data_IF_898122252249
#
_entry.id   IF_898122252249
#
_cell.length_a   1.000
_cell.length_b   1.000
_cell.length_c   1.000
_cell.angle_alpha   90.00
_cell.angle_beta   90.00
_cell.angle_gamma   90.00
#
_symmetry.space_group_name_H-M   'P 1'
#
loop_
_entity.id
_entity.type
_entity.pdbx_description
1 polymer ?
#
# COMPACT_ATOMS: atom_id res chain seq x y z
N UNK A 1 5.51 -0.02 -11.26
CA UNK A 1 6.31 1.20 -11.72
C UNK A 1 5.31 2.59 -10.99
N UNK A 2 6.88 3.52 -10.55
CA UNK A 2 6.75 4.71 -9.64
C UNK A 2 5.58 5.94 -10.38
N UNK A 3 5.35 6.74 -9.59
CA UNK A 3 4.17 7.99 -10.40
C UNK A 3 4.77 8.54 -11.07
N UNK A 4 4.11 8.79 -12.54
CA UNK A 4 5.01 9.60 -13.63
C UNK A 4 5.83 11.14 -13.29
N UNK A 5 4.84 11.83 -12.36
CA UNK A 5 5.48 12.92 -11.93
C UNK A 5 7.43 13.04 -10.64
N UNK A 6 7.51 11.85 -10.49
CA UNK A 6 8.63 11.13 -10.12
C UNK A 6 10.20 10.36 -11.54
N UNK A 7 9.44 10.89 -12.59
CA UNK A 7 10.10 10.42 -13.76
C UNK A 7 10.42 8.77 -14.24
N UNK A 8 10.72 8.00 -14.77
CA UNK A 8 11.18 7.10 -14.82
C UNK A 8 11.80 6.17 -13.84
N UNK A 9 10.87 5.65 -12.37
CA UNK A 9 10.84 5.32 -11.81
C UNK A 9 10.17 3.97 -11.42
N UNK A 10 11.43 2.67 -11.04
CA UNK A 10 10.58 1.46 -10.67
C UNK A 10 10.96 0.99 -8.99
N UNK A 11 10.21 -0.04 -8.24
CA UNK A 11 10.61 -0.16 -7.03
C UNK A 11 10.19 -1.48 -7.42
N UNK A 12 10.76 -2.43 -6.81
CA UNK A 12 10.68 -4.06 -6.75
C UNK A 12 11.11 -4.60 -5.55
N UNK A 13 10.13 -5.05 -4.98
CA UNK A 13 9.87 -5.66 -3.34
C UNK A 13 10.50 -7.30 -3.49
N UNK A 14 10.80 -7.66 -2.80
CA UNK A 14 11.78 -9.16 -2.40
C UNK A 14 11.31 -10.14 -1.82
N UNK A 15 11.00 -11.46 -1.89
CA UNK A 15 11.04 -11.78 -0.64
C UNK A 15 12.32 -12.46 0.63
N UNK A 16 14.16 -11.92 0.42
CA UNK A 16 14.71 -11.20 0.71
C UNK A 16 14.47 -10.25 2.00
N UNK A 17 13.40 -9.26 1.88
CA UNK A 17 12.73 -8.84 3.03
C UNK A 17 13.24 -7.09 2.40
N UNK A 18 13.72 -6.86 1.11
CA UNK A 18 14.61 -5.71 0.17
C UNK A 18 13.52 -4.85 -0.41
N UNK A 19 13.32 -3.94 -0.42
CA UNK A 19 12.73 -3.08 -1.60
C UNK A 19 14.00 -2.09 -1.75
N UNK A 20 13.86 -2.25 -3.27
CA UNK A 20 14.90 -1.49 -4.24
C UNK A 20 14.33 -0.66 -5.50
N UNK A 21 14.96 0.23 -5.17
CA UNK A 21 14.61 1.44 -6.53
C UNK A 21 15.18 1.86 -7.30
N UNK A 22 15.18 1.86 -8.68
CA UNK A 22 15.63 2.30 -9.92
C UNK A 22 15.10 3.32 -10.52
N UNK A 23 16.10 4.34 -10.96
CA UNK A 23 15.53 5.10 -11.99
C UNK A 23 16.60 5.44 -12.97
N UNK A 24 15.62 5.83 -13.92
CA UNK A 24 16.21 5.61 -15.11
C UNK A 24 16.73 7.20 -16.01
N UNK A 25 18.04 7.19 -16.27
CA UNK A 25 18.79 8.05 -16.05
C UNK A 25 19.17 9.20 -17.85
N UNK A 26 18.31 8.62 -18.37
CA UNK A 26 17.93 9.48 -19.64
C UNK A 26 17.07 8.78 -20.62
N UNK A 27 15.85 9.18 -21.46
CA UNK A 27 15.01 8.90 -22.53
C UNK A 27 15.88 9.32 -23.03
N UNK A 28 16.79 8.62 -24.40
CA UNK A 28 15.65 7.34 -24.91
C UNK A 28 16.09 6.14 -25.26
N UNK A 29 16.56 5.69 -24.75
CA UNK A 29 17.39 4.27 -24.78
C UNK A 29 16.88 3.14 -23.79
N UNK A 30 16.09 3.70 -23.15
CA UNK A 30 15.44 3.00 -21.94
C UNK A 30 16.15 1.37 -21.19
N UNK A 31 17.05 1.33 -21.89
CA UNK A 31 17.83 0.75 -21.11
C UNK A 31 18.68 0.70 -19.94
N UNK A 32 18.95 1.94 -19.36
CA UNK A 32 19.88 2.30 -18.19
C UNK A 32 19.28 2.73 -17.05
N UNK A 33 19.41 1.24 -16.19
CA UNK A 33 18.33 1.44 -14.72
C UNK A 33 19.44 1.60 -13.75
N UNK A 34 19.65 2.64 -13.21
CA UNK A 34 20.30 2.73 -11.81
C UNK A 34 19.91 2.56 -10.72
N UNK A 35 20.65 1.20 -9.36
CA UNK A 35 19.92 1.13 -8.42
C UNK A 35 19.93 2.73 -7.40
N UNK A 36 18.72 3.14 -7.11
CA UNK A 36 18.66 4.62 -6.56
C UNK A 36 19.04 4.59 -4.92
N UNK A 37 17.79 3.70 -4.80
CA UNK A 37 18.16 2.92 -2.88
C UNK A 37 17.52 1.73 -2.51
N UNK A 38 18.42 1.70 -1.52
CA UNK A 38 17.67 -0.16 -1.35
C UNK A 38 17.23 -0.16 0.31
N UNK A 39 16.77 -0.83 1.08
CA UNK A 39 16.17 -0.59 1.78
C UNK A 39 15.43 -2.11 2.06
N UNK A 40 15.05 -2.52 3.90
CA UNK A 40 14.14 -3.56 4.44
C UNK A 40 12.93 -2.95 4.17
N UNK A 41 12.09 -3.44 3.43
CA UNK A 41 10.58 -2.85 3.65
C UNK A 41 9.69 -3.32 4.75
N UNK A 42 10.32 -4.05 6.39
CA UNK A 42 10.04 -3.91 7.33
C UNK A 42 11.22 -3.42 8.59
N UNK A 43 10.69 -3.39 9.71
CA UNK A 43 11.47 -3.09 10.72
C UNK A 43 12.23 -3.98 10.41
N UNK A 44 13.48 -3.75 11.02
CA UNK A 44 14.85 -4.82 10.60
C UNK A 44 14.73 -5.53 12.02
N UNK A 45 14.73 -7.29 11.41
CA UNK A 45 14.53 -8.09 12.26
C UNK A 45 15.61 -9.85 11.52
N UNK A 46 15.64 -10.46 12.64
CA UNK A 46 16.28 -11.57 11.95
C UNK A 46 15.90 -12.90 12.20
N UNK A 47 15.23 -13.29 11.26
CA UNK A 47 15.27 -12.99 9.79
C UNK A 47 14.67 -12.03 9.58
N UNK A 48 15.12 -11.30 8.22
CA UNK A 48 13.94 -10.39 7.48
C UNK A 48 12.58 -10.52 7.32
N UNK A 49 11.70 -10.00 7.21
CA UNK A 49 10.26 -9.99 7.45
C UNK A 49 10.32 -10.08 5.48
N UNK A 50 9.28 -10.78 5.16
CA UNK A 50 9.68 -10.93 3.70
C UNK A 50 8.21 -10.23 3.39
N UNK A 51 9.00 -9.19 1.56
CA UNK A 51 8.03 -8.72 1.25
C UNK A 51 6.95 -9.04 -0.02
N UNK A 52 5.62 -9.02 0.73
CA UNK A 52 4.94 -9.75 -0.76
C UNK A 52 3.87 -8.52 -1.35
N UNK A 53 3.85 -7.33 -1.29
CA UNK A 53 3.42 -6.53 -1.88
C UNK A 53 3.51 -4.79 -1.67
N UNK A 54 3.66 -3.94 -2.75
CA UNK A 54 4.07 -2.79 -2.90
C UNK A 54 3.21 -2.15 -3.38
N UNK A 55 3.11 -0.44 -2.71
CA UNK A 55 2.48 0.47 -3.80
C UNK A 55 2.44 1.83 -3.35
N UNK A 56 3.10 2.58 -4.47
CA UNK A 56 3.73 3.97 -4.39
C UNK A 56 2.35 4.76 -4.12
N UNK A 57 2.79 6.02 -3.37
CA UNK A 57 2.11 6.86 -3.18
C UNK A 57 1.40 7.55 -4.40
N UNK A 58 0.66 7.67 -5.05
CA UNK A 58 -0.08 8.33 -6.51
C UNK A 58 0.11 9.86 -6.76
N UNK A 59 0.11 10.86 -4.92
CA UNK A 59 0.11 12.31 -5.14
C UNK A 59 1.36 12.78 -5.76
N UNK A 60 1.29 13.91 -6.10
CA UNK A 60 1.64 14.79 -6.84
C UNK A 60 2.79 15.90 -6.21
N UNK A 61 2.07 16.33 -5.36
CA UNK A 61 1.91 17.09 -4.26
C UNK A 61 2.91 16.89 -2.64
N UNK A 62 2.63 15.44 -2.41
CA UNK A 62 3.44 14.97 -1.51
C UNK A 62 4.71 14.73 -1.81
N UNK A 63 5.46 14.16 -0.56
CA UNK A 63 6.55 13.17 -0.73
C UNK A 63 6.47 12.19 -1.31
N UNK A 64 7.28 11.82 -2.37
CA UNK A 64 7.73 10.23 -2.47
C UNK A 64 7.09 9.63 -1.25
N UNK A 65 6.24 8.51 -1.28
CA UNK A 65 5.50 7.37 -0.77
C UNK A 65 5.48 6.52 -1.14
N UNK A 66 5.40 5.60 0.12
CA UNK A 66 4.99 3.82 -0.73
C UNK A 66 4.31 3.32 0.66
N UNK A 67 3.79 2.30 0.57
CA UNK A 67 3.28 1.46 1.32
C UNK A 67 4.29 -0.39 1.01
N UNK A 68 4.58 -0.79 2.46
CA UNK A 68 5.22 -1.78 1.76
C UNK A 68 4.41 -2.93 2.96
N UNK A 69 3.93 -3.98 2.33
CA UNK A 69 3.27 -5.47 3.22
C UNK A 69 3.88 -6.46 3.14
N UNK A 70 3.84 -7.00 4.45
CA UNK A 70 5.10 -8.24 4.78
C UNK A 70 3.90 -9.83 4.85
N UNK A 71 4.87 -10.26 4.38
CA UNK A 71 4.16 -12.07 4.85
C UNK A 71 4.07 -12.32 6.26
N UNK A 72 4.11 -11.68 7.23
CA UNK A 72 4.62 -11.63 8.92
C UNK A 72 3.44 -10.90 8.65
N UNK A 73 2.39 -10.48 8.50
CA UNK A 73 1.22 -9.46 9.07
C UNK A 73 1.35 -8.03 9.04
N UNK A 74 2.49 -7.49 8.98
CA UNK A 74 2.83 -6.36 9.30
C UNK A 74 2.68 -5.57 7.98
N UNK A 75 2.37 -4.10 7.80
CA UNK A 75 2.55 -2.97 6.71
C UNK A 75 3.34 -2.02 6.85
N UNK A 76 4.26 -1.47 5.99
CA UNK A 76 4.74 0.07 7.06
C UNK A 76 4.52 1.24 5.60
N UNK A 77 4.28 2.42 6.05
CA UNK A 77 4.43 3.69 5.45
C UNK A 77 5.76 4.06 4.94
N UNK A 78 6.35 3.82 4.26
CA UNK A 78 7.60 4.19 4.34
C UNK A 78 7.61 5.95 3.28
N UNK A 79 8.38 6.83 3.95
CA UNK A 79 8.72 8.30 2.90
C UNK A 79 10.14 8.46 2.49
N UNK A 80 10.33 9.28 1.60
CA UNK A 80 11.15 9.75 1.34
C UNK A 80 12.02 11.22 1.88
N UNK A 81 12.86 10.95 2.67
CA UNK A 81 13.29 12.15 2.50
C UNK A 81 13.28 13.43 1.72
N UNK A 82 12.91 14.72 2.40
CA UNK A 82 12.64 15.79 1.27
C UNK A 82 14.52 16.72 1.12
N UNK A 83 15.41 15.99 2.13
CA UNK A 83 17.02 16.65 2.68
C UNK A 83 17.72 15.98 2.33
N UNK A 84 17.41 14.44 1.98
CA UNK A 84 18.18 13.55 1.82
C UNK A 84 17.42 12.09 1.12
N UNK A 85 17.91 11.83 -0.18
CA UNK A 85 17.76 10.64 -0.73
C UNK A 85 17.81 9.30 0.02
N UNK A 86 16.93 9.44 0.86
CA UNK A 86 16.83 8.44 1.96
C UNK A 86 15.20 8.05 2.34
N UNK A 87 15.23 6.86 2.12
CA UNK A 87 13.49 6.28 2.73
C UNK A 87 13.60 6.25 3.88
N UNK A 88 12.77 6.21 4.64
CA UNK A 88 12.63 6.52 6.46
C UNK A 88 10.74 5.87 6.42
N UNK A 89 10.65 4.68 7.61
CA UNK A 89 9.48 4.78 8.16
C UNK A 89 8.99 5.38 8.78
N UNK A 90 7.21 5.74 8.78
CA UNK A 90 6.38 6.89 9.22
C UNK A 90 5.56 6.32 9.91
N UNK A 91 4.74 5.36 9.28
CA UNK A 91 3.79 4.55 10.07
C UNK A 91 4.30 2.77 10.27
N UNK A 92 3.77 2.13 11.13
CA UNK A 92 3.06 0.70 10.97
C UNK A 92 1.83 0.65 11.16
N UNK A 93 1.20 -0.06 9.70
CA UNK A 93 0.05 -0.55 9.63
C UNK A 93 -0.38 -1.75 10.37
N UNK A 94 -1.25 -1.67 11.08
CA UNK A 94 -2.09 -2.82 12.25
C UNK A 94 -3.34 -3.06 11.76
N UNK A 95 -3.50 -4.61 12.24
CA UNK A 95 -4.40 -5.17 12.07
C UNK A 95 -4.66 -6.52 11.58
N UNK A 96 -3.32 -6.81 10.39
CA UNK A 96 -3.82 -7.93 9.95
C UNK A 96 -3.29 -9.41 11.13
N UNK A 97 -3.63 -10.33 10.75
CA UNK A 97 -3.56 -11.40 11.64
C UNK A 97 -2.46 -12.70 10.95
N UNK A 98 -2.82 -12.41 9.56
CA UNK A 98 -2.28 -13.34 8.70
C UNK A 98 -1.22 -12.78 7.57
N UNK A 99 -0.77 -13.46 6.81
CA UNK A 99 -0.14 -12.89 5.23
C UNK A 99 -0.58 -11.78 4.61
N UNK A 100 -0.35 -10.25 4.83
CA UNK A 100 -0.74 -9.52 4.16
C UNK A 100 -0.36 -9.43 2.20
N UNK A 101 -1.44 -10.15 1.89
CA UNK A 101 -1.42 -10.47 -0.05
C UNK A 101 -1.07 -9.38 -0.71
N UNK A 102 -2.16 -8.13 -0.63
CA UNK A 102 -2.28 -7.38 -1.19
C UNK A 102 -2.33 -6.04 -0.67
N UNK A 103 -1.00 -4.81 -0.86
CA UNK A 103 -1.55 -3.68 -0.65
C UNK A 103 -1.63 -2.54 -1.57
N UNK A 104 -2.79 -1.47 -1.40
CA UNK A 104 -2.95 -0.32 -2.50
C UNK A 104 -3.23 0.98 -1.86
N UNK A 105 -2.41 2.09 -2.66
CA UNK A 105 -3.05 2.87 -2.15
C UNK A 105 -3.63 3.89 -3.45
N UNK A 106 -4.41 4.55 -2.44
CA UNK A 106 -5.83 5.17 -3.74
C UNK A 106 -5.26 6.62 -4.34
N UNK A 107 -5.27 6.48 -5.43
CA UNK A 107 -5.50 8.08 -5.83
C UNK A 107 -6.32 9.12 -4.98
N UNK A 108 -5.88 10.00 -5.07
CA UNK A 108 -6.45 11.12 -3.85
C UNK A 108 -6.86 12.57 -4.95
N UNK A 109 -7.63 12.39 -5.29
CA UNK A 109 -7.38 13.68 -6.39
C UNK A 109 -8.83 14.81 -5.33
N UNK A 110 -8.45 15.54 -4.44
CA UNK A 110 -8.91 16.33 -3.57
C UNK A 110 -9.31 16.36 -2.40
N UNK A 111 -9.25 14.63 -1.45
CA UNK A 111 -9.43 13.95 -0.45
C UNK A 111 -8.21 14.87 0.66
N UNK A 112 -8.67 15.78 1.65
CA UNK A 112 -8.03 16.01 2.81
C UNK A 112 -7.01 14.84 3.22
N UNK A 113 -7.05 13.73 2.78
CA UNK A 113 -6.20 13.10 3.72
C UNK A 113 -6.08 11.21 2.57
N UNK A 114 -5.46 10.47 2.58
CA UNK A 114 -5.02 9.49 1.99
C UNK A 114 -5.68 8.18 2.35
N UNK A 115 -6.09 6.98 1.18
CA UNK A 115 -6.45 5.88 2.05
C UNK A 115 -5.32 4.96 1.23
N UNK A 116 -5.59 3.75 2.02
CA UNK A 116 -5.11 2.48 2.09
C UNK A 116 -5.78 1.52 2.09
N UNK A 117 -5.60 0.67 1.36
CA UNK A 117 -6.01 -0.95 1.20
C UNK A 117 -5.24 -1.74 1.28
N UNK A 118 -5.29 -2.68 2.76
CA UNK A 118 -4.81 -4.09 2.73
C UNK A 118 -5.85 -5.19 2.71
N UNK A 119 -5.41 -6.01 2.19
CA UNK A 119 -6.06 -7.36 2.03
C UNK A 119 -5.30 -8.97 2.59
N UNK A 120 -5.66 -9.96 3.48
CA UNK A 120 -4.22 -10.85 3.87
C UNK A 120 -5.17 -12.49 3.62
N UNK A 121 -4.74 -13.01 4.28
CA UNK A 121 -4.97 -14.64 4.46
C UNK A 121 -5.87 -14.85 5.48
N UNK A 122 -5.96 -13.76 5.97
CA UNK A 122 -7.27 -13.73 7.41
C UNK A 122 -8.79 -13.38 6.38
N UNK A 123 -8.30 -13.49 5.34
CA UNK A 123 -9.70 -12.85 5.30
C UNK A 123 -10.07 -11.68 5.61
N UNK A 124 -9.67 -10.87 5.90
CA UNK A 124 -9.44 -9.47 6.08
C UNK A 124 -9.46 -8.69 5.36
N UNK A 125 -9.98 -7.42 4.39
CA UNK A 125 -9.71 -6.25 4.00
C UNK A 125 -9.59 -4.86 4.72
N UNK A 126 -8.38 -4.80 4.92
CA UNK A 126 -8.45 -3.55 6.31
C UNK A 126 -8.22 -2.20 5.37
N UNK A 127 -8.43 -1.27 5.71
CA UNK A 127 -8.76 0.30 5.22
C UNK A 127 -8.00 1.23 6.08
N UNK A 128 -7.18 1.82 5.90
CA UNK A 128 -6.10 3.03 6.53
C UNK A 128 -6.31 4.38 6.19
N UNK A 129 -7.07 4.95 7.04
CA UNK A 129 -6.36 6.81 6.41
C UNK A 129 -5.17 7.51 7.20
N UNK A 130 -4.87 8.10 5.94
CA UNK A 130 -3.52 8.63 6.29
C UNK A 130 -3.37 10.18 5.82
N UNK A 131 -2.99 10.88 6.79
CA UNK A 131 -3.18 12.40 6.54
C UNK A 131 -2.29 13.13 5.62
N UNK A 132 -2.50 13.73 4.69
CA UNK A 132 -1.68 14.44 3.38
C UNK A 132 -0.02 14.88 3.71
N UNK A 133 -0.40 15.37 5.12
CA UNK A 133 1.30 16.26 5.44
C UNK A 133 1.89 14.60 5.77
N UNK A 134 2.75 14.01 4.79
CA UNK A 134 3.32 13.11 4.78
C UNK A 134 4.70 13.29 5.57
N UNK A 135 5.12 13.20 6.95
CA UNK A 135 6.60 12.76 6.95
C UNK A 135 7.52 11.91 7.56
N UNK A 136 8.76 11.82 7.28
CA UNK A 136 9.37 10.60 7.96
C UNK A 136 9.18 10.77 9.71
N UNK A 137 8.69 9.77 10.41
CA UNK A 137 9.00 9.50 11.45
C UNK A 137 10.09 10.33 12.23
N UNK A 138 10.64 11.05 13.17
CA UNK A 138 11.46 11.73 13.80
C UNK A 138 11.30 11.20 15.11
N UNK A 139 10.81 10.31 15.63
CA UNK A 139 10.58 9.47 16.65
C UNK A 139 11.22 8.52 16.56
N UNK A 140 11.81 7.50 17.69
CA UNK A 140 12.71 6.80 18.34
C UNK A 140 11.95 5.40 18.50
N UNK A 141 10.91 5.43 18.36
CA UNK A 141 10.11 4.14 17.82
C UNK A 141 8.83 4.80 16.72
N UNK A 142 8.97 3.89 15.56
CA UNK A 142 7.81 3.63 14.54
C UNK A 142 6.16 3.37 15.37
N UNK A 143 5.53 4.73 15.28
CA UNK A 143 4.19 4.53 15.34
C UNK A 143 3.32 3.89 15.04
N UNK A 144 2.01 2.88 15.63
CA UNK A 144 1.15 2.61 15.10
C UNK A 144 -0.06 3.45 14.50
N UNK A 145 -0.25 2.89 12.95
CA UNK A 145 -1.70 3.62 12.63
C UNK A 145 -2.87 2.23 12.84
N UNK A 146 -3.51 2.75 13.59
CA UNK A 146 -5.26 2.48 13.51
C UNK A 146 -5.91 2.25 12.54
N UNK A 147 -6.58 0.83 11.93
CA UNK A 147 -7.18 0.98 10.97
C UNK A 147 -8.23 1.52 11.04
N UNK A 148 -9.14 2.09 9.62
CA UNK A 148 -10.12 3.34 9.94
C UNK A 148 -10.89 2.52 9.77
N UNK A 149 -11.31 1.08 8.84
CA UNK A 149 -12.40 0.42 8.84
C UNK A 149 -11.42 -1.18 8.66
N UNK A 150 -12.56 -2.74 8.49
CA UNK A 150 -12.03 -3.80 8.31
C UNK A 150 -13.54 -4.17 7.61
N UNK A 151 -13.38 -4.40 6.32
CA UNK A 151 -14.15 -4.68 5.46
C UNK A 151 -14.99 -6.16 5.72
N UNK A 152 -16.12 -6.39 6.53
CA UNK A 152 -16.16 -7.42 6.66
C UNK A 152 -16.99 -8.44 5.24
N UNK A 153 -17.25 -9.77 4.90
CA UNK A 153 -17.56 -10.21 4.27
C UNK A 153 -17.19 -11.20 3.29
N UNK A 154 -15.80 -11.06 3.26
CA UNK A 154 -15.24 -12.45 2.71
C UNK A 154 -14.45 -13.70 3.55
N UNK A 155 -15.03 -14.78 3.05
CA UNK A 155 -14.99 -16.42 3.94
C UNK A 155 -13.49 -17.24 4.14
N UNK A 156 -12.88 -16.53 3.34
CA UNK A 156 -11.33 -16.98 3.17
C UNK A 156 -10.47 -15.86 2.72
N UNK A 157 -9.00 -16.55 2.30
CA UNK A 157 -8.10 -15.41 2.26
C UNK A 157 -8.80 -14.67 0.76
N UNK A 158 -7.93 -12.93 1.06
CA UNK A 158 -7.90 -12.04 -0.18
C UNK A 158 -7.02 -11.73 -0.24
N UNK A 159 -6.78 -12.53 -2.12
CA UNK A 159 -5.68 -12.08 -2.73
C UNK A 159 -5.34 -10.65 -2.98
N UNK A 160 -6.10 -10.14 -3.74
CA UNK A 160 -6.38 -8.31 -4.43
C UNK A 160 -6.91 -7.49 -3.54
N UNK A 161 -7.03 -6.15 -3.53
CA UNK A 161 -7.72 -4.89 -2.93
C UNK A 161 -7.32 -4.02 -4.06
N UNK A 162 -7.82 -3.36 -5.16
CA UNK A 162 -7.56 -2.40 -5.67
C UNK A 162 -8.18 -1.19 -5.98
N UNK A 163 -8.03 0.16 -6.14
CA UNK A 163 -8.95 0.76 -6.10
C UNK A 163 -9.17 1.51 -7.26
N UNK A 164 -10.26 2.32 -7.55
CA UNK A 164 -10.82 2.33 -8.99
C UNK A 164 -9.75 3.94 -9.07
N UNK A 165 -9.63 4.09 -10.30
CA UNK A 165 -8.82 5.85 -11.01
C UNK A 165 -9.21 6.59 -10.24
N UNK A 166 -10.74 6.80 -9.09
CA UNK A 166 -10.91 8.01 -8.56
C UNK A 166 -10.71 8.04 -6.67
N UNK A 167 -10.33 6.86 -6.63
CA UNK A 167 -10.05 6.46 -5.21
C UNK A 167 -11.56 6.42 -4.37
N UNK A 168 -12.54 6.40 -5.25
CA UNK A 168 -13.74 5.93 -4.33
C UNK A 168 -14.45 4.78 -4.19
N UNK A 169 -13.90 3.92 -5.19
CA UNK A 169 -14.37 2.67 -4.66
C UNK A 169 -13.16 1.49 -4.72
N UNK A 170 -13.21 0.30 -4.24
CA UNK A 170 -12.69 -0.72 -4.15
C UNK A 170 -12.65 -2.09 -4.57
N UNK A 171 -12.37 -2.53 -5.11
CA UNK A 171 -12.63 -3.82 -5.61
C UNK A 171 -11.61 -4.72 -4.89
N UNK A 172 -11.81 -6.23 -4.30
CA UNK A 172 -11.45 -7.06 -3.48
C UNK A 172 -11.65 -8.31 -4.31
N UNK A 173 -10.71 -9.50 -4.28
CA UNK A 173 -10.74 -10.52 -4.71
C UNK A 173 -10.05 -11.93 -3.88
N UNK A 174 -10.72 -12.35 -3.37
CA UNK A 174 -10.90 -13.82 -2.60
C UNK A 174 -11.28 -15.07 -3.15
N UNK A 175 -10.83 -15.79 -2.55
CA UNK A 175 -11.64 -17.01 -2.92
C UNK A 175 -13.47 -17.65 -3.14
N UNK A 176 -13.85 -16.93 -1.94
CA UNK A 176 -15.28 -16.66 -2.09
C UNK A 176 -15.60 -16.06 -3.31
N UNK A 177 -15.45 -14.63 -3.43
CA UNK A 177 -16.10 -13.66 -4.61
C UNK A 177 -15.36 -12.57 -4.61
N UNK A 178 -15.89 -11.69 -6.06
CA UNK A 178 -15.18 -10.75 -5.89
C UNK A 178 -16.16 -9.34 -5.40
N UNK A 179 -16.23 -8.65 -4.69
CA UNK A 179 -16.72 -7.76 -4.14
C UNK A 179 -16.20 -6.14 -4.66
N UNK A 180 -16.99 -5.17 -4.83
CA UNK A 180 -17.04 -3.97 -4.70
C UNK A 180 -17.94 -3.31 -3.77
N UNK A 181 -16.78 -2.32 -2.82
CA UNK A 181 -16.92 -1.55 -1.88
C UNK A 181 -16.83 0.28 -2.52
N UNK A 182 -17.79 0.57 -1.48
CA UNK A 182 -17.67 2.22 -1.78
C UNK A 182 -18.21 2.63 -0.44
N UNK A 183 -17.30 4.21 0.27
CA UNK A 183 -17.72 4.97 1.02
C UNK A 183 -19.12 5.36 0.94
N UNK A 184 -20.07 5.86 2.21
CA UNK A 184 -21.24 6.46 2.27
C UNK A 184 -20.58 7.90 1.93
N UNK A 185 -21.77 8.99 0.94
CA UNK A 185 -21.54 10.40 0.61
C UNK A 185 -21.17 11.10 2.08
N UNK A 186 -21.67 10.70 3.00
CA UNK A 186 -22.03 11.41 4.46
C UNK A 186 -21.03 11.19 5.56
N UNK A 187 -20.22 10.22 4.98
CA UNK A 187 -19.41 9.07 6.30
C UNK A 187 -18.13 8.57 5.85
N UNK A 188 -17.63 8.78 5.25
CA UNK A 188 -15.65 8.25 4.70
C UNK A 188 -15.61 7.07 5.61
N UNK A 189 -16.10 6.64 6.59
CA UNK A 189 -15.31 5.50 7.68
C UNK A 189 -16.74 5.01 7.32
N UNK A 190 -17.51 4.69 6.78
CA UNK A 190 -18.57 3.96 6.63
C UNK A 190 -18.50 3.41 5.19
N UNK A 191 -18.07 2.20 5.17
CA UNK A 191 -17.35 1.67 3.72
C UNK A 191 -18.64 0.41 4.09
N UNK A 192 -19.04 0.46 2.73
CA UNK A 192 -19.98 -1.48 2.48
C UNK A 192 -20.53 -2.03 0.89
N UNK A 193 -20.31 -3.17 0.32
CA UNK A 193 -20.37 -3.88 -0.05
C UNK A 193 -21.28 -3.48 -1.34
N UNK A 194 -21.16 -2.83 -2.35
CA UNK A 194 -22.48 -2.19 -3.46
C UNK A 194 -22.28 -3.41 -3.92
N UNK A 195 -21.56 -4.68 -4.89
CA UNK A 195 -21.94 -5.25 -5.77
C UNK A 195 -20.98 -6.76 -5.26
N UNK A 196 -21.90 -7.47 -5.67
CA UNK A 196 -20.85 -9.30 -5.43
C UNK A 196 -20.81 -9.59 -6.61
N UNK A 197 -19.58 -10.19 -7.28
CA UNK A 197 -19.22 -11.32 -8.38
C UNK A 197 -19.11 -12.75 -8.13
N UNK A 198 -19.61 -13.34 -7.88
CA UNK A 198 -19.73 -14.98 -7.47
C UNK A 198 -18.85 -15.65 -8.70
N UNK A 199 -18.07 -16.93 -7.90
CA UNK A 199 -17.28 -17.24 -9.10
C UNK A 199 -18.20 -18.06 -9.84
N UNK A 200 -18.38 -18.68 -10.64
CA UNK A 200 -19.11 -19.16 -11.97
C UNK A 200 -18.83 -20.47 -11.12
N UNK A 201 -20.20 -21.43 -11.07
CA UNK A 201 -20.78 -22.60 -10.75
C UNK A 201 -20.33 -23.23 -11.87
N UNK A 202 -18.79 -23.94 -11.89
CA UNK A 202 -19.02 -24.70 -12.55
C UNK A 202 -19.30 -26.22 -12.79
#
# INVERSE_FOLDING_TARGET
>A
FGPPHLGLCLATASNDGLVRIYESADPPEYKLWTLKAQFFGALIANPPARVTAISWNPSPVDSAGMVVATAEGSSYLWIQDRDRPSWRISKRLAGHTGTVLSISWAPNPGRGYHLIASSGTDGQVILYKVPTTLRPSQMTEVPFLEPLTVLEGHSGPVWRAEWNVSGTALATAGDDATRLWQSRAHDSSQWHCVGTVDPVSM
#
